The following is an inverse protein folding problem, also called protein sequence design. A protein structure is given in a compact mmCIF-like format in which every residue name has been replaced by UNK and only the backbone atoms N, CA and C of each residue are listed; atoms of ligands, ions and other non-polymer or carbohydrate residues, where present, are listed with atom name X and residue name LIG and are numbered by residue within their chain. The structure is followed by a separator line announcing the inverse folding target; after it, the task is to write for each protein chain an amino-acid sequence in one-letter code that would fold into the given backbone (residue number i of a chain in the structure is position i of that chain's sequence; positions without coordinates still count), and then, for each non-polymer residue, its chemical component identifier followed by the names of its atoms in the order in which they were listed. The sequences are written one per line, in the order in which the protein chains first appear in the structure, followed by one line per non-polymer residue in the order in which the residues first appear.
data_IF_308162519876
#
_entry.id   IF_308162519876
#
_cell.length_a   1.000
_cell.length_b   1.000
_cell.length_c   1.000
_cell.angle_alpha   90.00
_cell.angle_beta   90.00
_cell.angle_gamma   90.00
#
_symmetry.space_group_name_H-M   'P 1'
#
loop_
_entity.id
_entity.type
_entity.pdbx_description
1 polymer ?
#
# COMPACT_ATOMS: atom_id res chain seq x y z
N UNK A 1 -11.92 56.11 46.64
CA UNK A 1 -11.98 54.73 46.62
C UNK A 1 -12.64 54.41 45.24
N UNK A 2 -12.49 54.13 43.90
CA UNK A 2 -13.14 54.06 42.72
C UNK A 2 -12.35 52.80 42.73
N UNK A 3 -13.53 51.46 42.52
CA UNK A 3 -13.60 50.32 42.03
C UNK A 3 -13.51 50.01 40.88
N UNK A 4 -12.46 49.10 40.20
CA UNK A 4 -12.07 49.25 38.79
C UNK A 4 -13.49 48.13 38.20
N UNK A 5 -14.28 48.71 37.26
CA UNK A 5 -15.13 47.98 36.56
C UNK A 5 -14.51 46.65 35.96
N UNK A 6 -14.23 45.51 36.04
CA UNK A 6 -14.01 44.02 35.26
C UNK A 6 -14.84 43.85 33.88
N UNK A 7 -15.18 44.53 33.13
CA UNK A 7 -15.67 43.97 31.65
C UNK A 7 -15.21 42.51 30.80
N UNK A 8 -16.21 41.81 31.53
CA UNK A 8 -15.73 40.26 31.12
C UNK A 8 -15.69 40.02 29.35
N UNK A 9 -15.18 40.00 28.65
CA UNK A 9 -15.18 40.11 26.99
C UNK A 9 -15.52 38.55 26.60
N UNK A 10 -16.61 37.78 26.68
CA UNK A 10 -17.32 36.81 26.09
C UNK A 10 -16.76 36.71 24.64
N UNK A 11 -15.78 36.39 24.37
CA UNK A 11 -15.33 36.01 22.76
C UNK A 11 -16.31 34.42 22.54
N UNK A 12 -17.74 35.22 21.76
CA UNK A 12 -18.56 33.54 21.27
C UNK A 12 -17.77 33.36 19.91
N UNK A 13 -16.91 32.47 20.03
CA UNK A 13 -16.73 31.85 18.52
C UNK A 13 -17.13 31.04 17.97
N UNK A 14 -17.85 32.03 17.19
CA UNK A 14 -19.42 31.09 16.72
C UNK A 14 -17.99 30.26 15.16
N UNK A 15 -18.23 29.39 15.18
CA UNK A 15 -17.90 28.10 14.82
C UNK A 15 -19.08 28.70 13.39
N UNK A 16 -18.34 29.52 11.72
CA UNK A 16 -18.98 29.02 10.93
C UNK A 16 -19.01 27.68 10.13
N UNK A 17 -20.45 27.17 10.24
CA UNK A 17 -20.18 25.98 9.55
C UNK A 17 -20.27 26.05 7.99
N UNK A 18 -19.36 26.00 7.35
CA UNK A 18 -19.20 26.41 5.69
C UNK A 18 -19.71 24.98 5.21
N UNK A 19 -21.05 25.50 4.69
CA UNK A 19 -22.01 24.11 3.64
C UNK A 19 -20.73 23.32 3.06
N UNK A 20 -20.87 21.70 3.38
CA UNK A 20 -20.13 21.27 2.32
C UNK A 20 -20.34 21.17 0.86
N UNK A 21 -19.07 21.33 0.03
CA UNK A 21 -19.39 21.36 -1.31
C UNK A 21 -19.96 20.20 -2.14
N UNK A 22 -20.15 20.14 -3.44
CA UNK A 22 -21.09 18.89 -3.96
C UNK A 22 -19.70 18.15 -4.21
N UNK A 23 -18.46 18.40 -4.66
CA UNK A 23 -17.59 17.70 -4.31
C UNK A 23 -16.81 16.79 -2.94
N UNK A 24 -17.04 17.83 -2.29
CA UNK A 24 -16.73 16.36 -0.44
C UNK A 24 -18.19 16.08 -0.46
N UNK A 25 -19.34 16.52 -0.94
CA UNK A 25 -20.33 15.20 -0.32
C UNK A 25 -19.90 14.00 -1.65
N UNK A 26 -19.53 14.37 -2.63
CA UNK A 26 -19.34 13.15 -3.54
C UNK A 26 -18.37 12.19 -3.22
N UNK A 27 -17.02 12.67 -2.95
CA UNK A 27 -15.86 12.12 -2.22
C UNK A 27 -16.53 11.29 -0.69
N UNK A 28 -17.48 11.79 0.42
CA UNK A 28 -17.75 11.55 1.41
C UNK A 28 -18.55 10.00 1.16
N UNK A 29 -19.72 10.53 0.26
CA UNK A 29 -20.74 9.09 0.16
C UNK A 29 -19.56 8.07 -1.30
N UNK A 30 -18.68 8.41 -1.90
CA UNK A 30 -17.83 7.06 -2.21
C UNK A 30 -17.00 6.82 -1.59
N UNK A 31 -16.18 6.99 -0.88
CA UNK A 31 -15.21 6.89 0.64
C UNK A 31 -16.46 5.68 1.46
N UNK A 32 -17.93 6.56 1.83
CA UNK A 32 -18.82 5.72 2.67
C UNK A 32 -19.14 4.57 2.03
N UNK A 33 -19.48 4.34 0.57
CA UNK A 33 -19.55 3.03 -0.41
C UNK A 33 -18.37 2.08 -0.12
N UNK A 34 -17.17 2.46 -0.58
CA UNK A 34 -15.85 1.78 -0.26
C UNK A 34 -15.72 1.17 0.95
N UNK A 35 -16.02 1.91 2.11
CA UNK A 35 -16.03 1.21 3.22
C UNK A 35 -16.76 -0.38 3.69
N UNK A 36 -18.54 -0.22 3.19
CA UNK A 36 -19.21 -0.46 3.13
C UNK A 36 -19.19 -2.08 2.40
N UNK A 37 -18.48 -1.82 1.17
CA UNK A 37 -18.25 -2.68 0.12
C UNK A 37 -17.03 -4.02 0.13
N UNK A 38 -15.92 -2.99 1.01
CA UNK A 38 -14.47 -3.30 1.06
C UNK A 38 -14.80 -4.91 2.50
N UNK A 39 -15.85 -4.00 3.39
CA UNK A 39 -16.21 -4.70 4.72
C UNK A 39 -16.60 -6.16 4.76
N UNK A 40 -17.67 -6.21 3.49
CA UNK A 40 -18.69 -7.00 2.89
C UNK A 40 -17.31 -8.20 1.73
N UNK A 41 -16.62 -7.62 1.22
CA UNK A 41 -15.68 -8.31 0.75
C UNK A 41 -14.81 -8.99 1.62
N UNK A 42 -14.36 -8.46 2.66
CA UNK A 42 -13.47 -8.82 3.47
C UNK A 42 -13.64 -10.37 4.68
N UNK A 43 -15.39 -9.78 5.02
CA UNK A 43 -15.94 -10.97 5.26
C UNK A 43 -15.67 -11.75 5.03
N UNK A 44 -16.34 -12.07 3.22
CA UNK A 44 -16.38 -13.04 2.87
C UNK A 44 -15.28 -14.31 2.82
N UNK A 45 -13.79 -13.26 3.18
CA UNK A 45 -12.65 -13.96 2.52
C UNK A 45 -12.00 -14.26 4.32
N UNK A 46 -12.25 -16.04 4.35
CA UNK A 46 -12.13 -16.36 5.34
C UNK A 46 -10.20 -16.33 5.62
N UNK A 47 -9.73 -17.69 4.39
CA UNK A 47 -8.57 -17.28 4.16
C UNK A 47 -7.72 -15.93 3.93
N UNK A 48 -6.87 -15.43 5.24
CA UNK A 48 -5.85 -14.53 4.57
C UNK A 48 -4.07 -14.67 4.00
N UNK A 49 -4.40 -15.42 3.34
CA UNK A 49 -3.03 -16.07 2.67
C UNK A 49 -4.07 -16.11 1.32
N UNK A 50 -5.04 -16.00 0.89
CA UNK A 50 -5.87 -15.93 -0.55
C UNK A 50 -6.08 -14.10 -1.07
N UNK A 51 -6.22 -13.75 -1.74
CA UNK A 51 -6.51 -12.29 -2.26
C UNK A 51 -7.43 -12.36 -3.23
N UNK A 52 -8.55 -11.71 -3.58
CA UNK A 52 -9.71 -11.07 -4.32
C UNK A 52 -8.56 -10.38 -5.32
N UNK A 53 -9.27 -11.23 -6.91
CA UNK A 53 -8.26 -10.37 -7.86
C UNK A 53 -9.82 -10.46 -9.01
N UNK A 54 -10.84 -11.48 -9.54
CA UNK A 54 -11.39 -10.92 -10.31
C UNK A 54 -13.14 -11.34 -9.80
N UNK A 55 -14.26 -11.91 -10.22
CA UNK A 55 -15.63 -12.55 -10.16
C UNK A 55 -14.99 -13.23 -11.92
N UNK A 56 -15.19 -14.09 -11.43
CA UNK A 56 -15.63 -15.27 -12.93
C UNK A 56 -16.91 -14.90 -13.60
N UNK A 57 -17.45 -15.63 -14.69
CA UNK A 57 -18.48 -15.50 -15.26
C UNK A 57 -19.73 -15.86 -14.54
N UNK A 58 -19.58 -16.69 -13.80
CA UNK A 58 -20.96 -16.83 -12.98
C UNK A 58 -21.02 -16.05 -11.59
N UNK A 59 -20.20 -14.99 -11.94
CA UNK A 59 -20.17 -14.06 -10.36
C UNK A 59 -19.56 -14.65 -9.30
N UNK A 60 -19.06 -15.45 -9.18
CA UNK A 60 -17.80 -15.99 -8.33
C UNK A 60 -16.56 -15.71 -7.89
N UNK A 61 -16.35 -14.97 -6.86
CA UNK A 61 -14.86 -14.45 -6.02
C UNK A 61 -13.61 -15.46 -6.94
N UNK A 62 -12.78 -14.99 -7.57
CA UNK A 62 -11.33 -15.33 -8.18
C UNK A 62 -10.56 -14.97 -6.76
N UNK A 63 -10.05 -15.74 -6.40
CA UNK A 63 -8.75 -15.83 -5.20
C UNK A 63 -7.23 -16.32 -6.23
N UNK A 64 -6.15 -15.28 -5.41
CA UNK A 64 -5.23 -16.12 -5.82
C UNK A 64 -4.16 -15.85 -4.79
N UNK A 65 -3.62 -16.65 -4.25
CA UNK A 65 -2.16 -16.93 -3.41
C UNK A 65 -0.72 -15.04 -3.04
N UNK A 66 -0.56 -15.22 -2.41
CA UNK A 66 0.25 -14.37 -1.90
C UNK A 66 1.01 -13.80 -2.85
N UNK A 67 1.46 -14.74 -4.01
CA UNK A 67 2.47 -15.11 -5.30
C UNK A 67 1.65 -14.63 -6.45
N UNK A 68 0.71 -14.05 -6.68
CA UNK A 68 0.00 -13.29 -7.23
C UNK A 68 0.49 -11.83 -7.72
N UNK A 69 0.89 -10.85 -8.59
CA UNK A 69 1.29 -9.66 -8.77
C UNK A 69 -0.10 -8.73 -8.16
N UNK A 70 -1.23 -9.40 -7.87
CA UNK A 70 -2.43 -8.53 -7.17
C UNK A 70 -2.48 -8.62 -5.92
N UNK A 71 -1.37 -9.11 -5.10
CA UNK A 71 -1.68 -9.85 -3.44
C UNK A 71 -1.76 -8.28 -2.95
N UNK A 72 -1.05 -7.13 -3.03
CA UNK A 72 -0.78 -6.27 -2.48
C UNK A 72 -1.72 -5.41 -2.37
N UNK A 73 -2.73 -5.48 -3.23
CA UNK A 73 -4.01 -4.53 -3.73
C UNK A 73 -5.00 -4.39 -2.82
N UNK A 74 -5.71 -5.18 -2.00
CA UNK A 74 -6.08 -5.61 -1.48
C UNK A 74 -5.90 -4.97 -0.23
N UNK A 75 -5.23 -5.84 0.62
CA UNK A 75 -4.32 -5.14 1.97
C UNK A 75 -3.98 -3.68 1.63
N UNK A 76 -3.42 -3.30 0.49
CA UNK A 76 -3.65 -1.73 0.52
C UNK A 76 -4.27 -0.96 0.52
N UNK A 77 -5.91 -1.52 -0.03
CA UNK A 77 -7.07 -0.75 -0.12
C UNK A 77 -7.41 -0.76 1.73
N UNK A 78 -6.95 -1.57 2.44
CA UNK A 78 -7.42 -2.03 3.74
C UNK A 78 -6.87 -0.36 4.76
N UNK A 79 -5.66 -0.48 4.13
CA UNK A 79 -4.53 0.75 4.56
C UNK A 79 -5.54 2.01 4.18
N UNK A 80 -5.58 2.13 3.06
CA UNK A 80 -5.91 3.69 2.66
C UNK A 80 -7.75 3.90 3.88
N UNK A 81 -8.45 2.73 3.52
CA UNK A 81 -9.83 2.99 4.24
C UNK A 81 -9.22 3.37 5.65
N UNK A 82 -7.96 2.88 6.50
CA UNK A 82 -7.84 3.18 7.82
C UNK A 82 -7.39 4.67 8.00
N UNK A 83 -5.97 5.10 7.00
CA UNK A 83 -5.45 6.27 6.50
C UNK A 83 -6.76 7.63 6.58
N UNK A 84 -8.03 7.32 5.61
CA UNK A 84 -8.65 7.86 5.63
C UNK A 84 -10.13 8.10 6.79
N UNK A 85 -10.07 7.16 7.31
CA UNK A 85 -11.29 7.13 8.44
C UNK A 85 -10.61 7.31 10.07
N UNK A 86 -9.54 6.47 10.18
CA UNK A 86 -9.23 6.48 11.42
C UNK A 86 -9.53 5.48 12.49
N UNK A 87 -10.81 4.59 11.58
CA UNK A 87 -11.10 3.83 12.50
C UNK A 87 -9.93 2.56 12.87
N UNK A 88 -10.00 1.55 14.08
CA UNK A 88 -9.18 0.82 14.34
C UNK A 88 -9.65 -0.81 13.97
N UNK A 89 -10.85 -1.02 13.49
CA UNK A 89 -11.37 -1.64 12.48
C UNK A 89 -10.62 -2.01 11.56
N UNK A 90 -10.40 -1.20 10.95
CA UNK A 90 -9.59 -1.10 9.44
C UNK A 90 -7.83 -1.04 9.60
N UNK A 91 -7.48 -0.49 10.70
CA UNK A 91 -5.75 -0.90 11.12
C UNK A 91 -6.32 -2.65 11.29
N UNK A 92 -7.12 -2.80 12.26
CA UNK A 92 -6.81 -5.00 12.23
C UNK A 92 -7.08 -5.39 11.05
N UNK A 93 -7.92 -4.96 10.08
CA UNK A 93 -7.89 -5.67 8.81
C UNK A 93 -6.69 -5.74 8.39
N UNK A 94 -6.31 -4.45 8.14
CA UNK A 94 -5.07 -4.21 7.27
C UNK A 94 -3.80 -5.17 7.59
N UNK A 95 -3.61 -4.64 9.22
CA UNK A 95 -2.53 -5.69 9.35
C UNK A 95 -2.73 -7.26 9.66
N UNK A 96 -3.63 -7.67 9.68
CA UNK A 96 -4.08 -8.97 9.13
C UNK A 96 -3.89 -9.65 7.88
N UNK A 97 -3.86 -8.53 6.77
CA UNK A 97 -4.44 -9.00 5.35
C UNK A 97 -2.34 -8.61 5.08
N UNK A 98 -2.14 -8.15 5.76
CA UNK A 98 -0.61 -7.38 5.15
C UNK A 98 0.58 -8.11 5.88
N UNK A 99 0.48 -9.24 6.95
CA UNK A 99 0.95 -10.06 7.39
C UNK A 99 1.56 -11.31 6.93
N UNK A 100 0.61 -12.00 6.08
CA UNK A 100 0.84 -13.43 5.20
C UNK A 100 2.03 -12.81 4.19
N UNK A 101 2.02 -11.48 3.63
CA UNK A 101 3.04 -11.17 2.87
C UNK A 101 3.90 -11.18 3.00
N UNK A 102 4.55 -11.02 4.39
CA UNK A 102 6.12 -11.33 5.27
C UNK A 102 6.83 -12.39 3.90
N UNK A 103 6.13 -13.16 4.04
CA UNK A 103 7.07 -14.47 2.92
C UNK A 103 7.42 -14.10 1.80
N UNK A 104 7.45 -12.73 1.00
CA UNK A 104 7.34 -12.54 0.24
C UNK A 104 8.63 -11.73 -0.17
N UNK A 105 9.77 -11.24 1.13
CA UNK A 105 10.87 -10.70 1.28
C UNK A 105 11.49 -11.53 0.63
N UNK A 106 11.69 -12.77 0.33
CA UNK A 106 13.05 -13.17 -0.19
C UNK A 106 12.34 -13.79 -1.52
N UNK A 107 11.26 -13.11 -2.15
CA UNK A 107 10.15 -14.14 -3.52
C UNK A 107 11.23 -13.47 -4.75
N UNK A 108 12.47 -14.35 -5.05
CA UNK A 108 13.31 -13.56 -6.28
C UNK A 108 12.48 -13.85 -7.75
N UNK A 109 11.20 -14.66 -7.84
CA UNK A 109 10.93 -15.08 -9.29
C UNK A 109 9.89 -13.85 -10.12
N UNK A 110 9.60 -12.98 -9.52
CA UNK A 110 9.26 -11.80 -10.13
C UNK A 110 10.03 -10.48 -9.70
N UNK A 111 9.44 -9.44 -10.61
CA UNK A 111 9.76 -7.95 -10.24
C UNK A 111 8.47 -7.06 -9.61
N UNK A 112 7.23 -8.17 -9.46
CA UNK A 112 6.36 -7.35 -9.03
C UNK A 112 6.35 -7.18 -7.78
N UNK A 113 7.38 -7.10 -6.77
CA UNK A 113 7.19 -6.88 -5.49
C UNK A 113 7.20 -5.50 -4.56
N UNK A 114 7.16 -4.52 -6.45
CA UNK A 114 6.27 -3.10 -5.70
C UNK A 114 4.69 -2.99 -5.48
N UNK A 115 4.15 -4.20 -6.16
CA UNK A 115 2.60 -3.85 -6.32
C UNK A 115 2.56 -4.75 -4.92
N UNK A 116 3.23 -6.19 -4.78
CA UNK A 116 2.52 -6.96 -3.49
C UNK A 116 3.34 -6.54 -2.75
N UNK A 117 4.14 -6.41 -2.17
CA UNK A 117 4.99 -5.73 -0.78
C UNK A 117 4.86 -4.17 -0.56
N UNK A 118 5.64 -3.27 -1.29
CA UNK A 118 5.48 -2.13 -1.67
C UNK A 118 4.34 -1.35 -1.31
N UNK A 119 3.02 -1.54 -1.90
CA UNK A 119 1.77 -1.12 -1.73
C UNK A 119 1.72 -0.90 -0.16
N UNK A 120 1.29 -2.30 0.27
CA UNK A 120 0.58 -2.23 1.39
C UNK A 120 1.57 -2.30 2.65
N UNK A 121 2.77 -2.68 2.88
CA UNK A 121 3.87 -2.72 3.74
C UNK A 121 4.60 -0.61 3.72
N UNK A 122 4.84 -0.30 2.60
CA UNK A 122 4.61 1.24 2.52
C UNK A 122 3.59 2.19 3.22
N UNK A 123 2.60 1.55 2.62
CA UNK A 123 1.39 2.63 3.59
C UNK A 123 1.38 2.33 4.94
N UNK A 124 1.49 1.21 5.55
CA UNK A 124 1.33 0.46 6.90
C UNK A 124 2.33 1.01 7.72
N UNK A 125 3.52 1.23 6.80
CA UNK A 125 4.77 1.94 7.80
C UNK A 125 4.46 3.31 7.65
N UNK A 126 3.94 4.25 7.14
CA UNK A 126 4.01 5.26 6.70
C UNK A 126 2.70 6.26 7.94
N UNK A 127 1.32 5.12 8.09
CA UNK A 127 0.17 4.93 8.75
C UNK A 127 0.76 4.86 10.76
N UNK A 128 1.69 4.17 10.40
CA UNK A 128 1.82 3.44 11.85
C UNK A 128 3.39 3.68 12.20
N UNK A 129 4.12 3.94 11.35
CA UNK A 129 5.96 4.03 12.17
C UNK A 129 6.46 2.61 12.65
N UNK A 130 5.46 1.26 12.29
CA UNK A 130 6.01 -0.10 12.63
C UNK A 130 7.34 -0.28 11.89
N UNK A 131 8.06 -0.11 12.80
CA UNK A 131 9.45 -1.18 12.52
C UNK A 131 9.95 -2.41 11.68
N UNK A 132 8.80 -3.47 11.94
CA UNK A 132 8.70 -4.61 11.36
C UNK A 132 8.17 -4.07 9.90
N UNK A 133 7.31 -3.36 9.46
CA UNK A 133 7.27 -3.09 7.97
C UNK A 133 8.42 -2.26 7.09
N UNK A 134 9.15 -1.69 7.95
CA UNK A 134 10.51 -0.89 7.75
C UNK A 134 11.10 -2.05 7.40
N UNK A 135 11.43 -3.10 8.02
CA UNK A 135 12.54 -4.27 7.95
C UNK A 135 12.32 -4.72 6.56
N UNK A 136 10.92 -5.14 6.69
CA UNK A 136 10.38 -5.90 5.66
C UNK A 136 10.77 -5.34 4.04
N UNK A 137 10.42 -4.43 3.97
CA UNK A 137 10.16 -2.94 2.90
C UNK A 137 11.74 -3.09 2.60
N UNK A 138 12.47 -2.80 3.13
CA UNK A 138 14.15 -2.91 3.09
C UNK A 138 14.38 -4.43 1.91
N UNK A 139 14.43 -5.44 3.59
CA UNK A 139 14.45 -6.90 2.45
C UNK A 139 14.10 -6.86 1.31
N UNK A 140 12.73 -6.55 1.17
CA UNK A 140 12.42 -6.94 0.03
C UNK A 140 13.01 -6.24 -1.10
N UNK A 141 13.40 -4.91 -1.08
CA UNK A 141 14.06 -4.04 -1.70
C UNK A 141 15.51 -4.57 -2.03
N UNK A 142 15.79 -5.37 -1.21
CA UNK A 142 17.12 -6.01 -1.32
C UNK A 142 16.79 -7.59 -2.13
N UNK A 143 15.97 -7.97 -2.07
CA UNK A 143 15.31 -9.23 -2.79
C UNK A 143 15.24 -8.75 -4.36
N UNK A 144 14.69 -7.35 -4.69
CA UNK A 144 14.08 -6.90 -6.02
C UNK A 144 15.51 -6.61 -7.02
N UNK A 145 16.68 -5.97 -5.72
CA UNK A 145 18.14 -5.57 -6.66
C UNK A 145 18.98 -6.58 -6.93
N UNK A 146 18.64 -7.94 -6.42
CA UNK A 146 19.10 -9.10 -7.56
C UNK A 146 18.80 -9.22 -8.65
N UNK A 147 17.56 -8.29 -9.21
CA UNK A 147 16.57 -8.79 -11.09
C UNK A 147 17.95 -7.82 -11.22
N UNK A 148 18.21 -6.68 -11.00
CA UNK A 148 19.28 -5.94 -11.75
C UNK A 148 20.45 -6.49 -12.52
N UNK A 149 20.06 -5.92 -13.51
CA UNK A 149 21.49 -6.37 -14.48
C UNK A 149 22.30 -5.06 -14.93
N UNK A 150 23.31 -4.78 -14.10
CA UNK A 150 23.94 -3.41 -14.41
C UNK A 150 24.53 -3.19 -15.70
N UNK A 151 24.70 -4.62 -16.82
CA UNK A 151 24.82 -4.12 -18.47
C UNK A 151 23.68 -3.85 -18.93
N UNK A 152 22.92 -4.24 -18.81
CA UNK A 152 21.47 -3.64 -19.13
C UNK A 152 20.60 -2.50 -18.81
N UNK A 153 21.11 -2.38 -17.46
CA UNK A 153 21.11 -1.40 -17.09
C UNK A 153 19.55 -1.07 -15.80
N UNK A 154 18.72 -2.45 -16.26
CA UNK A 154 17.08 -2.17 -15.95
C UNK A 154 16.97 -3.46 -15.00
N UNK A 155 15.72 -3.34 -14.33
CA UNK A 155 15.22 -5.00 -13.57
C UNK A 155 14.58 -5.64 -14.55
N UNK A 156 14.51 -6.76 -13.84
CA UNK A 156 14.52 -8.04 -15.30
C UNK A 156 12.70 -7.91 -14.75
N UNK A 157 11.85 -8.19 -15.47
CA UNK A 157 10.09 -8.34 -15.09
C UNK A 157 10.12 -10.04 -14.36
N UNK A 158 10.29 -10.95 -15.48
CA UNK A 158 10.32 -12.35 -15.03
C UNK A 158 11.43 -13.32 -16.17
N UNK A 159 11.35 -14.61 -15.76
CA UNK A 159 12.15 -15.54 -16.47
C UNK A 159 11.26 -16.06 -17.37
N UNK A 160 11.46 -16.13 -18.85
CA UNK A 160 10.97 -17.33 -19.48
C UNK A 160 11.90 -18.44 -19.72
N UNK A 161 11.73 -19.31 -18.48
CA UNK A 161 12.41 -20.60 -19.11
C UNK A 161 11.86 -21.54 -20.28
N UNK A 162 10.73 -21.39 -20.88
CA UNK A 162 10.85 -21.76 -22.06
C UNK A 162 10.90 -21.12 -23.21
N UNK A 163 11.61 -20.32 -23.60
CA UNK A 163 12.21 -19.65 -24.40
C UNK A 163 13.44 -19.35 -24.33
N UNK A 164 14.06 -20.34 -25.63
CA UNK A 164 15.55 -20.11 -25.45
C UNK A 164 16.24 -19.56 -26.55
N UNK A 165 17.32 -18.31 -26.75
CA UNK A 165 17.76 -17.97 -25.49
C UNK A 165 16.27 -16.93 -24.57
N UNK A 166 16.53 -17.36 -23.35
CA UNK A 166 15.48 -16.60 -22.47
C UNK A 166 15.38 -15.19 -22.31
N UNK A 167 15.15 -14.16 -22.90
CA UNK A 167 15.29 -12.89 -23.19
C UNK A 167 15.07 -12.51 -21.68
N UNK A 168 16.14 -11.17 -21.95
CA UNK A 168 15.79 -9.90 -20.35
C UNK A 168 14.71 -9.22 -21.07
N UNK A 169 13.45 -9.84 -20.20
CA UNK A 169 12.10 -9.00 -20.40
C UNK A 169 12.40 -7.99 -19.14
N UNK A 170 11.49 -6.74 -19.65
CA UNK A 170 11.49 -5.72 -19.33
C UNK A 170 10.27 -5.16 -19.47
N UNK A 171 9.03 -5.11 -18.73
CA UNK A 171 7.77 -4.22 -19.13
C UNK A 171 7.63 -2.27 -18.09
N UNK A 172 6.89 -1.82 -18.63
CA UNK A 172 6.97 -0.29 -18.35
C UNK A 172 6.46 -0.50 -16.59
N UNK A 173 5.56 -1.39 -16.01
CA UNK A 173 5.15 -1.34 -14.85
C UNK A 173 6.12 -1.57 -13.80
N UNK A 174 7.44 -1.82 -13.96
CA UNK A 174 8.82 -1.90 -13.15
C UNK A 174 8.46 -0.71 -12.13
N UNK A 175 7.85 0.63 -13.19
CA UNK A 175 7.40 1.79 -12.19
C UNK A 175 6.97 1.95 -11.13
N UNK A 176 6.41 1.03 -10.26
CA UNK A 176 6.11 0.45 -9.17
C UNK A 176 7.06 0.38 -8.19
N UNK A 177 8.28 -0.22 -8.89
CA UNK A 177 9.02 -0.49 -7.78
C UNK A 177 10.18 0.27 -7.31
N UNK A 178 10.14 1.65 -8.41
CA UNK A 178 11.24 2.85 -8.02
C UNK A 178 10.80 3.46 -6.67
N UNK A 179 9.41 3.16 -6.23
CA UNK A 179 8.89 4.05 -5.15
C UNK A 179 9.62 3.60 -4.05
N UNK A 180 9.15 2.10 -3.93
CA UNK A 180 9.61 1.34 -2.72
C UNK A 180 11.38 1.28 -2.96
N UNK A 181 11.81 1.62 -3.79
CA UNK A 181 13.52 1.66 -3.98
C UNK A 181 14.03 2.75 -3.74
N UNK A 182 13.17 3.81 -3.63
CA UNK A 182 13.73 4.59 -3.09
C UNK A 182 12.81 4.99 -1.78
N UNK A 183 12.43 4.60 -0.99
CA UNK A 183 11.66 4.74 0.28
C UNK A 183 12.76 3.60 0.87
N UNK A 184 13.72 2.65 0.33
CA UNK A 184 14.55 2.04 1.00
C UNK A 184 15.94 2.59 1.32
N UNK A 185 15.90 3.16 0.09
CA UNK A 185 17.02 4.34 0.02
C UNK A 185 16.85 5.34 1.30
N UNK A 186 16.01 6.06 1.52
CA UNK A 186 15.56 7.22 2.54
C UNK A 186 15.76 6.59 3.85
N UNK A 187 15.31 5.34 4.11
CA UNK A 187 15.01 4.34 4.88
C UNK A 187 16.36 3.86 5.59
N UNK A 188 17.66 3.42 4.92
CA UNK A 188 18.87 3.04 5.01
C UNK A 188 19.96 4.06 5.22
N UNK A 189 19.46 4.92 4.24
CA UNK A 189 21.05 5.47 3.43
C UNK A 189 22.01 5.09 2.41
N UNK A 190 21.58 3.66 2.09
CA UNK A 190 21.87 2.98 0.86
C UNK A 190 21.82 3.62 -0.79
N UNK A 191 23.22 4.40 -0.72
CA UNK A 191 22.89 5.21 -2.63
C UNK A 191 22.02 3.24 -3.37
N UNK A 192 22.69 2.44 -3.43
CA UNK A 192 22.56 1.10 -4.10
C UNK A 192 20.63 1.22 -4.42
N UNK A 193 20.03 1.59 -3.98
CA UNK A 193 18.47 1.48 -3.95
C UNK A 193 17.82 2.95 -4.79
N UNK A 194 18.88 3.91 -4.84
CA UNK A 194 18.46 4.79 -5.41
C UNK A 194 19.16 5.17 -7.01
N UNK A 195 20.07 4.32 -6.85
CA UNK A 195 21.11 4.45 -8.24
C UNK A 195 20.25 3.31 -9.18
N UNK A 196 19.39 2.24 -8.78
CA UNK A 196 18.67 1.02 -9.24
C UNK A 196 17.58 1.81 -9.41
N UNK A 197 16.80 2.70 -9.01
CA UNK A 197 15.65 3.57 -9.41
C UNK A 197 16.01 4.39 -10.18
N UNK A 198 17.10 5.42 -10.62
CA UNK A 198 17.25 6.18 -11.38
C UNK A 198 17.76 5.80 -12.71
#
# INVERSE_FOLDING_TARGET
MKKPLFVLFCCLSATLVVPESFAQRFVRRSLDRACVQTAQLDSELTDTTLYPTSLDRAGALELKSIRSWVSGFFPGTLWLLYGETQDPSWLWRARRRTAALAGLSSYERTHDLGFMVGCPVGLGLRLTGDKAYERLLVETSETLLKRFDPKVGLIRSWDNKNRQPDPYLVIIDNMMNLEMLFEASRLTGDPRFRDVAV
#
